data_IF_170429647525
#
_entry.id   IF_170429647525
#
_cell.length_a   1.000
_cell.length_b   1.000
_cell.length_c   1.000
_cell.angle_alpha   90.00
_cell.angle_beta   90.00
_cell.angle_gamma   90.00
#
_symmetry.space_group_name_H-M   'P 1'
#
loop_
_entity.id
_entity.type
_entity.pdbx_description
1 polymer ?
#
# COMPACT_ATOMS: atom_id res chain seq x y z
N UNK A 1 -13.29 22.38 87.82
CA UNK A 1 -14.46 22.54 87.29
C UNK A 1 -13.86 21.27 86.39
N UNK A 2 -14.24 20.40 86.31
CA UNK A 2 -14.02 19.32 85.30
C UNK A 2 -12.97 18.74 84.61
N UNK A 3 -11.94 17.71 85.49
CA UNK A 3 -11.78 16.58 84.89
C UNK A 3 -10.97 16.02 83.91
N UNK A 4 -10.40 15.34 83.98
CA UNK A 4 -9.83 13.75 83.46
C UNK A 4 -9.46 13.35 82.22
N UNK A 5 -8.84 13.03 80.91
CA UNK A 5 -7.82 11.82 81.46
C UNK A 5 -6.68 11.37 80.20
N UNK A 6 -5.82 10.57 80.99
CA UNK A 6 -5.17 9.98 79.78
C UNK A 6 -5.55 8.93 78.78
N UNK A 7 -4.98 9.01 77.62
CA UNK A 7 -4.89 7.60 76.76
C UNK A 7 -3.67 7.92 76.02
N UNK A 8 -2.89 7.24 75.44
CA UNK A 8 -1.66 6.53 74.72
C UNK A 8 -2.47 5.50 73.77
N UNK A 9 -1.98 5.89 72.38
CA UNK A 9 -2.42 5.21 71.26
C UNK A 9 -0.69 5.64 70.50
N UNK A 10 0.14 4.17 70.28
CA UNK A 10 0.72 3.86 69.07
C UNK A 10 0.47 4.04 67.85
N UNK A 11 1.01 4.61 66.82
CA UNK A 11 1.19 4.15 65.57
C UNK A 11 1.57 4.20 64.77
N UNK A 12 2.27 2.77 63.63
CA UNK A 12 3.12 2.04 63.03
C UNK A 12 2.90 2.91 61.45
N UNK A 13 4.15 2.64 60.97
CA UNK A 13 4.73 3.30 59.60
C UNK A 13 3.68 2.51 58.77
N UNK A 14 3.27 3.79 57.84
CA UNK A 14 2.83 3.42 56.09
C UNK A 14 3.80 3.83 55.02
N UNK A 15 4.92 4.21 54.53
CA UNK A 15 5.73 4.51 53.81
C UNK A 15 4.84 4.63 52.39
N UNK A 16 4.65 5.48 51.96
CA UNK A 16 3.87 5.60 50.90
C UNK A 16 5.01 5.42 49.77
N UNK A 17 4.86 4.95 49.29
CA UNK A 17 5.58 3.66 48.03
C UNK A 17 4.54 4.98 46.82
N UNK A 18 5.80 5.68 45.81
CA UNK A 18 4.63 5.89 44.48
C UNK A 18 4.77 5.21 43.61
N UNK A 19 4.17 3.82 44.02
CA UNK A 19 3.85 3.36 42.03
C UNK A 19 3.12 3.83 41.41
N UNK A 20 4.77 4.22 40.69
CA UNK A 20 4.67 4.81 39.18
C UNK A 20 3.49 3.58 38.39
N UNK A 21 2.37 3.70 38.51
CA UNK A 21 1.06 2.61 37.09
C UNK A 21 1.86 3.61 35.95
N UNK A 22 2.59 2.76 35.69
CA UNK A 22 2.87 2.67 33.75
C UNK A 22 1.10 2.78 33.46
N UNK A 23 0.71 3.74 32.97
CA UNK A 23 -0.74 3.93 32.20
C UNK A 23 -0.85 2.31 30.77
N UNK A 24 -1.69 2.09 31.13
CA UNK A 24 -1.89 1.19 30.07
C UNK A 24 -2.01 2.48 28.89
N UNK A 25 -1.18 2.38 27.77
CA UNK A 25 -1.50 3.34 26.67
C UNK A 25 -2.74 3.49 26.28
N UNK A 26 -2.94 4.75 25.80
CA UNK A 26 -4.32 5.72 26.00
C UNK A 26 -4.49 4.87 24.51
N UNK A 27 -5.61 4.36 23.82
CA UNK A 27 -5.86 4.21 22.31
C UNK A 27 -6.32 5.28 21.60
N UNK A 28 -5.09 6.14 20.80
CA UNK A 28 -5.32 7.31 20.36
C UNK A 28 -6.65 7.26 19.15
N UNK A 29 -7.38 8.02 19.18
CA UNK A 29 -8.83 8.35 18.85
C UNK A 29 -8.91 8.61 17.55
N UNK A 30 -9.04 7.29 16.70
CA UNK A 30 -8.49 7.59 14.80
C UNK A 30 -9.54 8.40 14.39
N UNK A 31 -10.54 8.65 15.04
CA UNK A 31 -11.44 10.14 14.19
C UNK A 31 -11.43 11.65 14.76
N UNK A 32 -9.75 11.25 15.38
CA UNK A 32 -9.65 12.76 15.94
C UNK A 32 -8.21 13.30 15.20
N UNK A 33 -7.44 14.14 14.20
CA UNK A 33 -6.40 14.37 13.92
C UNK A 33 -5.78 15.17 15.12
N UNK A 34 -4.82 14.92 15.03
CA UNK A 34 -3.24 15.15 16.60
C UNK A 34 -3.07 16.83 15.88
N UNK A 35 -2.87 16.79 14.60
CA UNK A 35 -2.78 18.51 14.83
C UNK A 35 -3.88 19.00 13.99
N UNK A 36 -4.24 20.47 14.12
CA UNK A 36 -5.15 20.56 13.21
C UNK A 36 -5.33 22.74 13.04
N UNK A 37 -5.92 22.98 12.05
CA UNK A 37 -6.15 24.40 12.09
C UNK A 37 -4.26 24.64 11.05
N UNK A 38 -3.85 25.72 11.78
CA UNK A 38 -2.55 26.51 11.23
C UNK A 38 -1.82 25.75 11.46
N UNK A 39 -1.60 24.65 12.31
CA UNK A 39 0.02 23.69 12.59
C UNK A 39 -0.24 23.15 11.00
N UNK A 40 -1.10 22.76 10.41
CA UNK A 40 -1.32 21.87 8.96
C UNK A 40 -0.73 23.03 8.26
N UNK A 41 0.06 22.48 7.08
CA UNK A 41 0.35 23.20 6.11
C UNK A 41 -1.04 23.31 4.75
N UNK A 42 -1.31 24.48 4.82
CA UNK A 42 -1.70 25.07 3.68
C UNK A 42 -1.21 25.13 2.04
N UNK A 43 -1.55 23.97 1.20
CA UNK A 43 -0.91 24.23 -0.48
C UNK A 43 -1.83 24.41 -1.18
N UNK A 44 -1.79 25.24 -2.21
CA UNK A 44 -2.67 25.68 -3.36
C UNK A 44 -1.84 25.81 -4.34
N UNK A 45 -2.71 25.45 -5.46
CA UNK A 45 -2.38 24.40 -6.82
C UNK A 45 -1.94 23.64 -6.81
N UNK A 46 -2.45 22.18 -6.27
CA UNK A 46 -2.11 21.52 -6.39
C UNK A 46 -3.05 20.10 -5.81
N UNK A 47 -2.54 19.03 -5.64
CA UNK A 47 -3.30 17.62 -4.82
C UNK A 47 -2.93 16.85 -3.96
N UNK A 48 -3.43 17.05 -3.07
CA UNK A 48 -3.48 15.82 -1.38
C UNK A 48 -3.82 14.53 -2.50
N UNK A 49 -2.65 13.64 -2.01
CA UNK A 49 -3.05 12.18 -2.57
C UNK A 49 -2.18 11.70 -1.73
N UNK A 50 -2.75 10.07 -1.42
CA UNK A 50 -1.92 9.00 -0.20
C UNK A 50 -0.68 8.55 -1.05
N UNK A 51 -1.17 7.82 -2.50
CA UNK A 51 -0.47 7.27 -3.52
C UNK A 51 -1.01 7.46 -4.90
N UNK A 52 -0.19 7.81 -5.93
CA UNK A 52 -0.39 7.87 -7.62
C UNK A 52 -1.02 6.38 -8.02
N UNK A 53 -0.61 5.18 -7.25
CA UNK A 53 -1.23 3.82 -7.84
C UNK A 53 -1.89 3.08 -6.94
N UNK A 54 -3.03 2.65 -6.52
CA UNK A 54 -4.02 2.11 -5.25
C UNK A 54 -2.74 1.07 -5.10
N UNK A 55 -2.50 0.66 -3.82
CA UNK A 55 -2.09 -0.52 -3.47
C UNK A 55 -3.05 -1.74 -3.48
N UNK A 56 -2.54 -2.53 -3.63
CA UNK A 56 -2.92 -4.09 -3.58
C UNK A 56 -2.78 -4.75 -2.41
N UNK A 57 -3.71 -5.10 -1.44
CA UNK A 57 -4.04 -5.83 -0.40
C UNK A 57 -4.83 -7.05 -0.35
N UNK A 58 -4.56 -8.10 0.74
CA UNK A 58 -5.14 -9.10 1.07
C UNK A 58 -6.22 -9.13 1.99
N UNK A 59 -7.10 -9.81 2.53
CA UNK A 59 -7.46 -9.72 3.69
C UNK A 59 -6.76 -9.73 4.84
N UNK A 60 -6.73 -8.78 6.23
CA UNK A 60 -5.82 -8.89 7.10
C UNK A 60 -4.99 -7.97 6.57
N UNK A 61 -4.54 -7.66 5.45
CA UNK A 61 -3.09 -7.15 5.02
C UNK A 61 -3.70 -5.29 5.86
N UNK A 62 -2.18 -4.70 6.18
CA UNK A 62 -2.01 -3.28 6.46
C UNK A 62 -1.58 -2.01 5.58
N UNK A 63 -1.88 -0.98 5.30
CA UNK A 63 -1.55 0.28 4.65
C UNK A 63 -1.45 0.93 5.42
N UNK A 64 -0.10 1.87 5.58
CA UNK A 64 0.05 3.07 6.40
C UNK A 64 0.00 4.24 5.27
N UNK A 65 -0.67 5.45 5.40
CA UNK A 65 -1.43 6.20 5.13
C UNK A 65 -0.89 7.42 5.03
N UNK A 66 0.51 7.87 4.41
CA UNK A 66 1.03 8.92 3.89
C UNK A 66 0.92 10.21 3.18
N UNK A 67 0.36 10.91 3.61
CA UNK A 67 -0.15 12.10 2.52
C UNK A 67 1.30 12.82 2.04
N UNK A 68 0.98 13.23 0.58
CA UNK A 68 1.68 13.99 -0.17
C UNK A 68 0.61 14.67 -1.10
N UNK A 69 1.71 16.14 -0.70
CA UNK A 69 1.03 17.52 -2.05
C UNK A 69 1.95 17.16 -3.37
N UNK A 70 1.12 17.70 -4.57
CA UNK A 70 1.79 17.73 -5.66
C UNK A 70 1.51 18.61 -6.13
N UNK A 71 1.78 19.42 -7.05
CA UNK A 71 1.73 20.66 -8.18
C UNK A 71 1.87 20.58 -9.41
N UNK A 72 2.84 19.45 -9.52
CA UNK A 72 3.03 18.76 -10.84
C UNK A 72 3.16 17.04 -10.72
N UNK A 73 3.22 16.38 -11.52
CA UNK A 73 2.98 14.80 -11.68
C UNK A 73 4.81 14.49 -11.87
N UNK A 74 5.06 13.46 -10.84
CA UNK A 74 6.65 13.54 -10.53
C UNK A 74 7.21 14.13 -9.65
N UNK A 75 6.81 14.95 -8.87
CA UNK A 75 7.09 15.92 -8.08
C UNK A 75 5.91 15.99 -6.81
N UNK A 76 6.64 15.31 -5.11
CA UNK A 76 5.94 14.72 -4.43
C UNK A 76 6.42 15.41 -3.24
N UNK A 77 5.71 16.30 -2.10
CA UNK A 77 5.91 16.54 -0.88
C UNK A 77 5.34 15.92 0.45
N UNK A 78 5.92 15.54 1.24
CA UNK A 78 5.60 15.23 2.36
C UNK A 78 4.73 15.38 3.12
N UNK A 79 3.57 15.33 3.42
CA UNK A 79 3.07 16.08 4.45
C UNK A 79 2.66 15.19 5.55
N UNK A 80 2.56 16.08 7.04
CA UNK A 80 2.26 15.72 8.24
C UNK A 80 0.93 14.99 8.39
N UNK A 81 1.24 13.73 8.41
CA UNK A 81 0.24 12.65 8.77
C UNK A 81 -0.94 12.61 9.92
N UNK A 82 -0.29 13.69 11.02
CA UNK A 82 -1.08 14.07 12.78
C UNK A 82 -2.36 15.26 11.69
N UNK A 83 -2.09 15.65 10.15
CA UNK A 83 -2.92 16.41 9.89
C UNK A 83 -4.19 16.02 8.89
N UNK A 84 -3.94 14.59 9.03
CA UNK A 84 -4.92 13.29 8.27
C UNK A 84 -6.56 13.68 9.39
N UNK A 85 -7.46 14.23 8.80
CA UNK A 85 -8.56 14.08 10.04
C UNK A 85 -9.70 12.40 10.03
N UNK A 86 -10.96 12.84 10.42
CA UNK A 86 -11.66 11.57 10.41
C UNK A 86 -11.52 11.01 8.91
N UNK A 87 -11.17 9.38 8.98
CA UNK A 87 -10.93 8.34 8.16
C UNK A 87 -12.75 8.07 7.94
N UNK A 88 -13.23 8.03 6.74
CA UNK A 88 -14.20 7.06 6.45
C UNK A 88 -14.00 5.73 5.33
N UNK A 89 -14.16 4.52 5.11
CA UNK A 89 -14.02 3.75 3.86
C UNK A 89 -15.62 3.63 3.19
N UNK A 90 -15.61 2.95 2.06
CA UNK A 90 -16.71 2.72 1.19
C UNK A 90 -16.18 1.28 0.68
N UNK A 91 -16.64 -0.13 1.15
CA UNK A 91 -17.45 0.03 2.28
C UNK A 91 -16.80 0.18 3.65
N UNK A 92 -18.15 0.44 4.31
CA UNK A 92 -17.36 0.65 5.81
C UNK A 92 -16.97 -0.10 6.42
N UNK A 93 -17.25 -1.42 6.41
CA UNK A 93 -16.90 -2.47 7.56
C UNK A 93 -16.17 -3.19 6.55
N UNK A 94 -15.06 -3.18 5.35
CA UNK A 94 -13.99 -3.56 4.76
C UNK A 94 -12.37 -3.32 5.37
N UNK A 95 -12.66 -2.31 6.06
CA UNK A 95 -11.49 -1.66 6.93
C UNK A 95 -12.01 -0.79 8.43
N UNK A 96 -10.69 -1.48 8.96
CA UNK A 96 -10.53 -0.81 10.36
C UNK A 96 -9.33 0.12 10.09
N UNK A 97 -9.25 1.34 10.75
CA UNK A 97 -8.58 2.16 11.37
C UNK A 97 -7.84 1.84 12.33
N UNK A 98 -6.76 2.44 12.48
CA UNK A 98 -6.17 2.86 13.83
C UNK A 98 -4.96 4.25 13.86
N UNK A 99 -4.24 4.72 14.62
CA UNK A 99 -3.72 5.47 14.66
C UNK A 99 -2.75 5.61 15.57
N UNK A 100 -1.58 5.91 15.53
CA UNK A 100 -0.27 6.21 16.27
C UNK A 100 -0.57 7.06 16.83
N UNK A 101 0.81 7.54 17.97
CA UNK A 101 0.61 8.66 18.94
C UNK A 101 1.38 9.75 17.68
N UNK A 102 2.60 9.47 16.71
CA UNK A 102 3.08 10.25 15.47
C UNK A 102 1.77 10.69 14.66
N UNK A 103 0.62 10.81 14.34
CA UNK A 103 -0.34 10.98 13.94
C UNK A 103 -0.50 9.61 12.71
N UNK A 104 0.05 8.93 12.40
CA UNK A 104 0.36 7.90 11.45
C UNK A 104 -1.07 7.24 11.37
N UNK A 105 -1.60 6.88 10.68
CA UNK A 105 -2.63 6.23 10.13
C UNK A 105 -2.57 5.02 9.62
N UNK A 106 -2.95 3.98 9.74
CA UNK A 106 -3.12 2.08 9.27
C UNK A 106 -4.46 2.09 9.12
N UNK A 107 -4.81 1.44 7.93
CA UNK A 107 -5.89 0.98 7.22
C UNK A 107 -5.22 -0.09 7.45
N UNK A 108 -6.03 -1.24 7.95
CA UNK A 108 -6.21 -2.71 7.72
C UNK A 108 -7.51 -3.35 7.18
N UNK A 109 -7.36 -4.42 5.92
CA UNK A 109 -8.65 -4.38 5.57
C UNK A 109 -9.14 -5.77 6.28
N UNK A 110 -10.29 -5.97 6.69
CA UNK A 110 -10.93 -6.77 7.50
C UNK A 110 -11.40 -8.01 6.78
N UNK A 111 -12.31 -8.79 7.29
CA UNK A 111 -13.19 -10.24 6.59
C UNK A 111 -14.01 -9.78 5.97
N UNK A 112 -14.42 -8.50 5.80
CA UNK A 112 -15.65 -8.03 5.22
C UNK A 112 -14.91 -7.61 3.70
N UNK A 113 -13.77 -7.30 3.43
CA UNK A 113 -13.52 -7.01 2.36
C UNK A 113 -13.30 -8.27 1.44
N UNK A 114 -14.45 -7.76 0.31
CA UNK A 114 -14.25 -8.48 -0.49
C UNK A 114 -13.25 -9.13 -2.06
N UNK A 115 -12.55 -9.93 -2.27
CA UNK A 115 -11.18 -10.04 -3.17
C UNK A 115 -11.77 -9.22 -4.24
N UNK A 116 -11.09 -8.94 -5.39
CA UNK A 116 -11.65 -8.45 -6.89
C UNK A 116 -12.42 -7.19 -6.10
N UNK A 117 -13.00 -6.52 -5.10
CA UNK A 117 -13.11 -5.41 -5.07
C UNK A 117 -12.22 -4.32 -4.51
N UNK A 118 -12.79 -2.77 -4.88
CA UNK A 118 -12.02 -1.79 -4.70
C UNK A 118 -12.68 -1.03 -3.18
N UNK A 119 -11.81 -0.90 -2.36
CA UNK A 119 -12.30 -0.28 -0.84
C UNK A 119 -11.71 1.46 -1.23
N UNK A 120 -12.51 2.84 -1.11
CA UNK A 120 -12.81 3.49 -1.72
C UNK A 120 -12.38 4.39 0.47
N UNK A 121 -11.10 4.63 0.22
CA UNK A 121 -10.88 5.54 1.12
C UNK A 121 -11.13 7.25 1.21
N UNK A 122 -11.42 7.66 2.55
CA UNK A 122 -12.50 9.29 2.49
C UNK A 122 -11.59 10.02 3.26
N UNK A 123 -10.64 11.14 3.46
CA UNK A 123 -11.05 11.78 5.11
C UNK A 123 -10.80 13.12 4.50
N UNK A 124 -10.42 14.44 4.82
CA UNK A 124 -9.73 15.51 5.13
C UNK A 124 -8.74 15.62 5.85
N UNK A 125 -7.85 16.39 4.90
CA UNK A 125 -6.62 17.37 5.44
C UNK A 125 -6.36 18.89 5.90
N UNK A 126 -5.85 18.78 6.90
CA UNK A 126 -6.01 19.97 7.84
C UNK A 126 -7.71 20.63 8.01
N UNK A 127 -8.34 19.55 8.02
CA UNK A 127 -10.18 20.08 7.96
C UNK A 127 -10.16 20.83 6.97
N UNK A 128 -9.95 20.98 5.68
CA UNK A 128 -10.20 21.73 4.82
C UNK A 128 -10.56 20.77 3.35
N UNK A 129 -9.40 19.98 2.94
CA UNK A 129 -9.43 19.48 1.66
C UNK A 129 -9.43 18.19 1.64
N UNK A 130 -11.00 17.43 1.16
CA UNK A 130 -10.66 15.99 0.83
C UNK A 130 -9.90 15.51 0.52
N UNK A 131 -9.07 14.08 0.38
CA UNK A 131 -8.52 13.42 -0.35
C UNK A 131 -9.39 11.98 -0.19
N UNK A 132 -9.20 11.74 -1.61
CA UNK A 132 -9.85 9.96 -1.99
C UNK A 132 -9.05 9.19 -2.18
N UNK A 133 -8.69 8.04 -2.02
CA UNK A 133 -7.68 6.99 -2.57
C UNK A 133 -8.77 5.73 -2.34
N UNK A 134 -7.81 4.65 -3.06
CA UNK A 134 -8.17 3.36 -3.55
C UNK A 134 -7.40 2.58 -2.73
N UNK A 135 -7.93 1.41 -2.18
CA UNK A 135 -7.39 -0.05 -1.87
C UNK A 135 -7.45 -1.18 -2.99
N UNK A 136 -7.50 -1.80 -4.02
CA UNK A 136 -7.39 -2.77 -4.70
C UNK A 136 -7.46 -4.41 -3.85
N UNK A 137 -8.34 -4.90 -3.26
CA UNK A 137 -8.58 -6.32 -2.39
C UNK A 137 -8.40 -7.24 -3.29
N UNK A 138 -7.34 -8.30 -2.67
CA UNK A 138 -7.18 -9.60 -3.99
C UNK A 138 -6.90 -10.83 -2.76
N UNK A 139 -7.25 -11.83 -3.52
CA UNK A 139 -6.86 -13.35 -3.09
C UNK A 139 -5.59 -13.59 -3.50
N UNK A 140 -4.32 -13.98 -2.76
CA UNK A 140 -3.00 -14.29 -3.11
C UNK A 140 -3.22 -16.06 -3.57
N UNK A 141 -4.01 -16.56 -3.13
CA UNK A 141 -4.26 -17.74 -3.48
C UNK A 141 -5.05 -18.22 -5.14
N UNK A 142 -5.99 -17.64 -5.51
CA UNK A 142 -6.66 -17.15 -6.37
C UNK A 142 -5.88 -16.14 -7.34
N UNK A 143 -4.72 -15.29 -7.14
CA UNK A 143 -4.02 -14.72 -8.00
C UNK A 143 -2.53 -14.07 -6.95
N UNK A 144 -1.53 -15.17 -7.49
CA UNK A 144 -0.38 -15.17 -7.10
C UNK A 144 0.73 -14.40 -7.23
N UNK A 145 -0.10 -13.90 -8.70
CA UNK A 145 0.94 -13.09 -9.67
C UNK A 145 1.33 -11.62 -9.22
N UNK A 146 0.02 -10.87 -8.26
CA UNK A 146 0.05 -9.55 -7.78
C UNK A 146 1.02 -9.35 -7.04
N UNK A 147 1.91 -7.99 -7.27
CA UNK A 147 3.07 -7.55 -6.86
C UNK A 147 4.11 -7.00 -7.88
N UNK A 148 5.07 -6.94 -7.75
CA UNK A 148 6.38 -6.65 -7.96
C UNK A 148 7.27 -7.84 -8.76
N UNK A 149 7.72 -7.62 -10.13
CA UNK A 149 8.84 -8.64 -10.65
C UNK A 149 9.20 -7.84 -11.44
N UNK A 150 10.93 -8.76 -11.36
CA UNK A 150 12.26 -8.22 -12.63
C UNK A 150 12.50 -9.44 -12.76
N UNK A 151 12.75 -9.50 -14.03
CA UNK A 151 13.93 -10.76 -15.15
C UNK A 151 15.00 -10.86 -14.13
N UNK A 152 15.57 -11.84 -14.37
CA UNK A 152 16.74 -12.30 -13.67
C UNK A 152 17.67 -11.54 -14.89
N UNK A 153 18.97 -11.04 -14.32
CA UNK A 153 20.04 -10.86 -14.90
C UNK A 153 21.16 -11.75 -14.94
N UNK A 154 20.94 -13.00 -15.74
CA UNK A 154 21.79 -14.23 -15.41
C UNK A 154 23.11 -14.01 -17.13
N UNK A 155 22.83 -13.17 -17.86
CA UNK A 155 23.18 -12.40 -18.63
C UNK A 155 23.18 -13.38 -19.97
N UNK A 156 22.21 -13.99 -19.77
CA UNK A 156 21.15 -14.41 -21.16
C UNK A 156 20.69 -13.08 -21.98
N UNK A 157 20.38 -12.36 -21.25
CA UNK A 157 19.50 -11.22 -22.18
C UNK A 157 20.46 -9.96 -22.28
N UNK A 158 20.30 -8.92 -23.37
CA UNK A 158 20.79 -7.78 -23.48
C UNK A 158 20.25 -7.13 -22.58
N UNK A 159 21.20 -5.93 -21.45
CA UNK A 159 20.38 -5.46 -20.88
C UNK A 159 19.50 -4.21 -20.93
N UNK A 160 19.49 -4.13 -22.23
CA UNK A 160 18.41 -3.28 -22.57
C UNK A 160 16.81 -4.05 -22.90
N UNK A 161 16.93 -5.18 -22.72
CA UNK A 161 15.70 -6.12 -22.96
C UNK A 161 15.46 -6.68 -21.68
N UNK A 162 15.76 -6.77 -20.28
CA UNK A 162 15.66 -7.10 -19.69
C UNK A 162 14.32 -5.86 -18.77
N UNK A 163 13.30 -6.78 -18.91
CA UNK A 163 12.27 -6.25 -17.90
C UNK A 163 12.25 -5.79 -16.83
N UNK A 164 12.75 -4.52 -16.48
CA UNK A 164 13.47 -3.94 -14.49
C UNK A 164 12.18 -4.30 -13.35
N UNK A 165 11.01 -4.02 -14.28
CA UNK A 165 9.58 -3.93 -13.45
C UNK A 165 8.22 -4.22 -14.46
N UNK A 166 7.48 -5.12 -13.59
CA UNK A 166 6.49 -5.74 -14.20
C UNK A 166 5.66 -6.11 -12.97
N UNK A 167 4.72 -5.40 -13.16
CA UNK A 167 3.56 -5.20 -11.95
C UNK A 167 2.26 -5.47 -12.04
N UNK A 168 2.06 -6.64 -11.62
CA UNK A 168 0.49 -7.03 -11.10
C UNK A 168 -0.48 -6.49 -10.28
N UNK A 169 -1.49 -5.78 -10.20
CA UNK A 169 -2.48 -5.18 -9.47
C UNK A 169 -3.66 -6.00 -9.29
N UNK A 170 -3.80 -6.03 -8.09
CA UNK A 170 -5.19 -6.72 -7.48
C UNK A 170 -6.46 -6.20 -8.17
N UNK A 171 -6.66 -5.69 -8.82
CA UNK A 171 -7.59 -5.49 -9.95
C UNK A 171 -7.24 -5.91 -11.01
N UNK A 172 -6.49 -6.37 -11.84
CA UNK A 172 -6.57 -7.24 -12.74
C UNK A 172 -5.89 -6.32 -13.84
N UNK A 173 -5.76 -5.20 -13.66
CA UNK A 173 -4.31 -4.58 -14.45
C UNK A 173 -2.72 -4.91 -14.56
N UNK A 174 -1.92 -4.54 -15.20
CA UNK A 174 -0.70 -4.67 -15.00
C UNK A 174 0.42 -3.77 -15.74
N UNK A 175 1.21 -3.26 -15.95
CA UNK A 175 2.94 -2.71 -16.39
C UNK A 175 3.64 -3.46 -16.53
N UNK A 176 4.38 -3.01 -17.26
CA UNK A 176 5.95 -2.99 -17.94
C UNK A 176 6.72 -1.68 -18.04
N UNK A 177 7.66 -2.14 -17.85
CA UNK A 177 8.85 -0.97 -17.60
C UNK A 177 10.00 -1.89 -18.17
N UNK A 178 10.96 -0.96 -18.97
CA UNK A 178 12.40 -1.90 -19.42
C UNK A 178 13.47 -1.35 -18.72
N UNK A 179 13.45 0.19 -18.46
CA UNK A 179 13.92 1.38 -17.62
C UNK A 179 13.34 2.14 -16.95
N UNK A 180 13.15 1.68 -15.45
CA UNK A 180 12.64 3.02 -14.31
C UNK A 180 13.30 4.56 -14.32
N UNK A 181 12.47 5.22 -14.61
CA UNK A 181 12.50 6.07 -14.23
C UNK A 181 11.17 7.21 -13.81
N UNK A 182 11.09 7.85 -12.62
CA UNK A 182 10.01 8.46 -11.56
C UNK A 182 8.45 7.75 -12.21
N UNK A 183 7.73 8.14 -12.81
CA UNK A 183 6.88 7.17 -12.66
C UNK A 183 6.44 6.60 -14.11
N UNK A 184 7.20 6.24 -15.01
CA UNK A 184 7.62 6.08 -16.38
C UNK A 184 7.23 4.96 -16.70
N UNK A 185 6.43 4.25 -17.22
CA UNK A 185 5.98 2.77 -18.02
C UNK A 185 6.30 2.55 -19.50
N UNK A 186 6.61 1.61 -19.79
CA UNK A 186 6.62 1.26 -21.08
C UNK A 186 5.38 0.72 -21.62
N UNK A 187 4.39 -0.12 -21.18
CA UNK A 187 2.94 -0.36 -21.62
C UNK A 187 2.17 -0.84 -20.06
N UNK A 188 0.83 -1.12 -20.28
CA UNK A 188 -0.07 -1.35 -19.16
C UNK A 188 -1.09 -2.08 -20.11
N UNK A 189 -1.87 -2.24 -19.46
CA UNK A 189 -2.97 -3.07 -19.91
C UNK A 189 -3.65 -4.30 -18.76
N UNK A 190 -5.28 -4.82 -19.33
CA UNK A 190 -5.54 -5.80 -18.36
C UNK A 190 -5.02 -7.30 -18.01
N UNK A 191 -5.02 -8.18 -17.02
CA UNK A 191 -4.53 -9.53 -17.53
C UNK A 191 -5.58 -10.38 -16.53
N UNK A 192 -5.14 -11.47 -17.62
CA UNK A 192 -6.22 -12.82 -16.10
C UNK A 192 -5.06 -13.68 -16.20
N UNK A 193 -5.24 -14.35 -14.95
CA UNK A 193 -4.36 -15.83 -14.51
C UNK A 193 -5.42 -17.13 -14.21
N UNK A 194 -5.33 -18.19 -14.49
CA UNK A 194 -5.90 -18.94 -14.09
C UNK A 194 -4.98 -20.02 -12.98
N UNK A 195 -4.96 -19.79 -12.13
CA UNK A 195 -4.14 -20.86 -11.49
C UNK A 195 -4.02 -22.34 -11.81
N UNK A 196 -4.88 -22.86 -12.34
CA UNK A 196 -4.82 -24.61 -12.10
C UNK A 196 -4.11 -25.18 -13.75
N UNK A 197 -4.22 -23.94 -14.80
CA UNK A 197 -3.48 -24.43 -15.91
C UNK A 197 -2.23 -23.47 -15.90
N UNK A 198 -1.92 -22.52 -14.83
CA UNK A 198 -0.74 -21.25 -15.60
C UNK A 198 -1.17 -20.61 -16.16
N UNK A 199 -2.68 -20.59 -17.44
CA UNK A 199 -2.65 -19.83 -18.24
C UNK A 199 -2.53 -17.70 -17.83
N UNK A 200 -2.08 -17.12 -18.74
CA UNK A 200 -1.56 -15.83 -18.30
C UNK A 200 -2.08 -15.01 -19.70
N UNK A 201 -3.09 -14.88 -19.61
CA UNK A 201 -4.09 -13.46 -20.42
C UNK A 201 -3.10 -12.41 -20.72
N UNK A 202 -2.96 -11.49 -21.74
CA UNK A 202 -2.81 -10.18 -21.56
C UNK A 202 -3.04 -9.63 -22.59
N UNK A 203 -3.81 -8.10 -21.79
CA UNK A 203 -4.32 -7.39 -22.77
C UNK A 203 -3.75 -5.82 -22.51
N UNK A 204 -2.99 -5.62 -23.62
CA UNK A 204 -2.06 -3.94 -23.53
C UNK A 204 -3.28 -3.85 -24.08
N UNK A 205 -3.57 -2.22 -23.68
CA UNK A 205 -4.46 -1.28 -24.17
C UNK A 205 -4.22 -0.15 -23.89
N UNK A 206 -2.63 0.27 -23.63
CA UNK A 206 -1.82 2.03 -23.88
C UNK A 206 -0.30 1.70 -23.43
N UNK A 207 0.23 2.70 -23.30
CA UNK A 207 1.40 2.56 -23.55
C UNK A 207 2.13 3.89 -23.97
N UNK A 208 3.61 3.80 -23.35
CA UNK A 208 4.44 4.64 -24.11
C UNK A 208 4.85 4.33 -25.30
N UNK A 209 5.18 2.81 -25.21
CA UNK A 209 5.71 2.05 -26.22
C UNK A 209 5.10 0.52 -25.85
N UNK A 210 3.95 0.20 -27.15
CA UNK A 210 3.27 -1.17 -26.66
C UNK A 210 3.78 -2.41 -27.63
N UNK A 211 4.32 -3.40 -27.86
CA UNK A 211 5.15 -4.05 -28.07
C UNK A 211 4.04 -4.38 -29.52
N UNK A 212 4.26 -4.71 -30.75
CA UNK A 212 3.28 -5.60 -31.40
C UNK A 212 3.58 -7.16 -31.27
N UNK A 213 4.30 -7.97 -30.86
CA UNK A 213 4.99 -9.18 -29.68
C UNK A 213 4.66 -9.43 -28.73
N UNK A 214 3.66 -8.80 -28.24
CA UNK A 214 3.23 -9.19 -26.83
C UNK A 214 2.01 -10.58 -26.91
N UNK A 215 2.26 -11.65 -26.28
CA UNK A 215 1.55 -12.81 -26.28
C UNK A 215 1.00 -13.85 -25.32
N UNK A 216 -0.21 -13.85 -24.88
CA UNK A 216 -0.61 -14.54 -23.65
C UNK A 216 -0.18 -16.01 -24.17
N UNK A 217 -0.09 -16.92 -23.20
CA UNK A 217 0.24 -18.43 -23.02
C UNK A 217 0.38 -18.87 -21.59
N UNK A 218 1.02 -19.78 -21.45
CA UNK A 218 1.24 -20.58 -19.93
C UNK A 218 2.51 -20.03 -19.70
N UNK A 219 2.63 -19.84 -17.84
CA UNK A 219 3.87 -19.54 -16.84
C UNK A 219 3.79 -20.86 -16.25
N UNK A 220 4.56 -20.82 -15.41
CA UNK A 220 5.05 -21.72 -14.72
C UNK A 220 5.65 -20.56 -13.10
N UNK A 221 4.67 -21.00 -12.27
CA UNK A 221 5.02 -20.43 -11.24
C UNK A 221 5.73 -20.94 -9.24
N UNK A 222 7.06 -20.88 -9.17
CA UNK A 222 7.73 -22.20 -8.58
C UNK A 222 8.69 -21.20 -7.54
N UNK A 223 8.47 -21.69 -6.71
CA UNK A 223 9.51 -21.04 -5.39
C UNK A 223 9.67 -19.65 -5.00
N UNK A 224 8.90 -18.52 -5.87
CA UNK A 224 8.49 -17.46 -5.86
C UNK A 224 9.28 -16.49 -7.23
N UNK A 225 9.52 -17.91 -8.22
CA UNK A 225 9.83 -17.31 -9.66
C UNK A 225 8.89 -17.70 -10.26
N UNK A 226 8.60 -16.61 -11.52
CA UNK A 226 7.97 -16.82 -12.44
C UNK A 226 8.67 -16.91 -13.78
N UNK A 227 8.18 -17.71 -14.41
CA UNK A 227 9.17 -18.58 -16.06
C UNK A 227 8.29 -18.33 -17.06
N UNK A 228 8.21 -17.54 -18.01
CA UNK A 228 7.22 -17.93 -18.96
C UNK A 228 7.97 -19.09 -19.92
N UNK A 229 6.58 -20.06 -20.06
CA UNK A 229 6.50 -21.56 -21.41
C UNK A 229 6.11 -20.57 -22.36
N UNK A 230 6.66 -21.31 -23.27
CA UNK A 230 6.45 -21.59 -25.33
C UNK A 230 5.51 -20.79 -25.47
N UNK A 231 5.49 -19.45 -26.56
CA UNK A 231 4.77 -18.48 -27.38
C UNK A 231 4.33 -17.62 -26.25
N UNK A 232 4.47 -17.60 -24.93
CA UNK A 232 4.42 -16.46 -24.07
C UNK A 232 5.20 -15.57 -24.19
N UNK A 233 5.13 -14.03 -24.09
CA UNK A 233 6.23 -12.97 -24.36
C UNK A 233 5.41 -11.63 -23.52
N UNK A 234 6.18 -10.59 -22.89
CA UNK A 234 5.90 -9.52 -23.01
C UNK A 234 6.26 -8.48 -23.97
N UNK A 235 6.71 -8.87 -24.80
CA UNK A 235 6.86 -8.30 -26.29
C UNK A 235 8.62 -7.73 -26.14
N UNK A 236 9.08 -7.05 -27.28
CA UNK A 236 9.94 -6.38 -27.27
C UNK A 236 10.61 -5.15 -27.28
N UNK A 237 11.71 -4.55 -26.85
CA UNK A 237 11.70 -3.25 -26.74
C UNK A 237 11.52 -2.39 -28.35
N UNK A 238 11.74 -1.31 -28.16
CA UNK A 238 11.65 -0.68 -29.26
C UNK A 238 13.17 -1.21 -30.65
N UNK A 239 14.10 -1.56 -29.74
CA UNK A 239 15.22 -2.40 -30.43
C UNK A 239 14.84 -3.74 -31.05
N UNK A 240 13.74 -3.81 -31.17
CA UNK A 240 13.51 -5.50 -31.54
C UNK A 240 13.80 -6.93 -30.19
N UNK A 241 14.72 -6.29 -29.21
CA UNK A 241 14.92 -7.18 -28.53
C UNK A 241 14.15 -7.99 -27.19
N UNK A 242 14.26 -8.88 -27.23
CA UNK A 242 13.46 -9.56 -25.83
C UNK A 242 13.77 -10.35 -24.89
N UNK A 243 13.34 -10.52 -23.76
CA UNK A 243 14.02 -11.20 -22.80
C UNK A 243 13.02 -12.52 -22.40
N UNK A 244 13.61 -13.70 -22.13
CA UNK A 244 12.72 -14.77 -21.60
C UNK A 244 13.24 -15.78 -20.57
N UNK A 245 14.20 -14.71 -19.32
CA UNK A 245 14.95 -14.90 -18.02
C UNK A 245 13.40 -15.29 -17.66
N UNK A 246 13.63 -15.70 -15.93
CA UNK A 246 12.12 -15.96 -15.53
C UNK A 246 12.32 -14.58 -14.53
N UNK A 247 11.47 -14.71 -14.07
CA UNK A 247 11.08 -12.91 -13.13
C UNK A 247 11.49 -13.82 -11.69
N UNK A 248 11.59 -12.80 -10.97
CA UNK A 248 11.50 -12.47 -9.34
C UNK A 248 10.98 -11.94 -8.90
N UNK A 249 10.23 -12.46 -7.71
CA UNK A 249 9.43 -11.40 -7.02
C UNK A 249 10.14 -10.18 -6.01
N UNK A 250 10.05 -8.74 -6.02
CA UNK A 250 10.69 -8.42 -5.47
C UNK A 250 9.79 -7.98 -4.21
N UNK A 251 10.28 -7.83 -3.01
CA UNK A 251 9.30 -7.70 -1.85
C UNK A 251 9.19 -6.25 -2.41
N UNK A 252 7.90 -5.72 -2.36
CA UNK A 252 7.66 -4.26 -2.38
C UNK A 252 7.60 -4.22 -0.45
#
# INVERSE_FOLDING_TARGET
MMTKLWVALAGVLVLAACESTAGAGAEVDVSVAPLSGGACPYNENGAHLFWIEPPSREVGGTVGLTPYFSTHPGHFEDLPSGCIGDMSAMPEEAVSFSRQEDGMVYATLTQAAEPGSKIILTTSYGGVETISATINVYDGAANPLVGYWAQENDGSCSEDSIIRELIFQGDGTFSVTWTPFESYKDYWGEYEYETETGLLILTPDGGNNVPEDVSSGTIRLEDGQFTLLDGTSFGSTRAGESCAAPFVGGGG
#
